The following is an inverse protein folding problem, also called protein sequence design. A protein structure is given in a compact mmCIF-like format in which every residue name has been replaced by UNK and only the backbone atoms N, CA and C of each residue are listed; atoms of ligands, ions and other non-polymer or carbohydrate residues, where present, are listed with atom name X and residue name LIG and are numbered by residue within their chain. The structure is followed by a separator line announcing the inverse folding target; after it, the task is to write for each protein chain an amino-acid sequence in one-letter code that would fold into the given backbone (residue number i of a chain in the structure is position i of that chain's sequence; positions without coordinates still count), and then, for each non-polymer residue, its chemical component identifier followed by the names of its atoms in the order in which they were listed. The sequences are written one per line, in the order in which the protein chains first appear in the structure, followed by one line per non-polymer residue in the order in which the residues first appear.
data_IF_373943616978
#
_entry.id   IF_373943616978
#
_cell.length_a   1.000
_cell.length_b   1.000
_cell.length_c   1.000
_cell.angle_alpha   90.00
_cell.angle_beta   90.00
_cell.angle_gamma   90.00
#
_symmetry.space_group_name_H-M   'P 1'
#
loop_
_entity.id
_entity.type
_entity.pdbx_description
1 polymer ?
#
# COMPACT_ATOMS: atom_id res chain seq x y z
N UNK A 1 -35.46 -21.68 -36.01
CA UNK A 1 -35.14 -20.74 -36.56
C UNK A 1 -34.84 -19.79 -35.11
N UNK A 2 -33.65 -19.69 -34.33
CA UNK A 2 -34.10 -18.48 -33.44
C UNK A 2 -33.88 -17.42 -34.18
N UNK A 3 -35.40 -16.83 -33.08
CA UNK A 3 -35.47 -15.56 -33.59
C UNK A 3 -34.47 -14.24 -33.24
N UNK A 4 -34.05 -13.38 -34.00
CA UNK A 4 -33.06 -12.28 -33.80
C UNK A 4 -33.30 -11.65 -32.98
N UNK A 5 -34.36 -11.58 -32.22
CA UNK A 5 -34.19 -10.76 -31.24
C UNK A 5 -34.48 -11.34 -29.95
N UNK A 6 -34.68 -12.90 -29.94
CA UNK A 6 -34.05 -13.48 -28.49
C UNK A 6 -32.57 -13.34 -28.45
N UNK A 7 -31.98 -13.59 -29.75
CA UNK A 7 -30.11 -13.47 -29.55
C UNK A 7 -29.73 -12.36 -28.98
N UNK A 8 -30.19 -11.45 -29.65
CA UNK A 8 -29.61 -9.86 -29.42
C UNK A 8 -30.34 -9.81 -27.88
N UNK A 9 -31.49 -9.82 -27.24
CA UNK A 9 -31.89 -9.91 -25.64
C UNK A 9 -30.56 -10.52 -24.93
N UNK A 10 -30.56 -11.94 -25.58
CA UNK A 10 -29.32 -12.88 -24.76
C UNK A 10 -27.93 -12.15 -24.56
N UNK A 11 -27.54 -11.65 -25.88
CA UNK A 11 -26.25 -10.71 -25.76
C UNK A 11 -26.29 -9.67 -24.75
N UNK A 12 -27.19 -8.82 -25.16
CA UNK A 12 -27.17 -7.69 -23.88
C UNK A 12 -27.76 -8.21 -22.42
N UNK A 13 -28.13 -8.93 -21.94
CA UNK A 13 -27.73 -9.79 -20.88
C UNK A 13 -26.59 -9.85 -20.91
N UNK A 14 -25.76 -10.80 -21.22
CA UNK A 14 -24.71 -11.16 -20.87
C UNK A 14 -23.86 -10.06 -20.60
N UNK A 15 -23.91 -8.85 -21.60
CA UNK A 15 -22.94 -7.74 -21.57
C UNK A 15 -23.01 -6.81 -19.77
N UNK A 16 -24.66 -7.09 -19.78
CA UNK A 16 -24.75 -6.87 -18.47
C UNK A 16 -24.07 -7.14 -17.21
N UNK A 17 -24.38 -8.79 -17.18
CA UNK A 17 -24.18 -9.57 -16.50
C UNK A 17 -22.14 -9.38 -16.24
N UNK A 18 -21.73 -9.72 -17.37
CA UNK A 18 -20.06 -9.40 -16.95
C UNK A 18 -19.83 -8.10 -16.60
N UNK A 19 -20.23 -7.15 -16.67
CA UNK A 19 -20.20 -5.47 -16.84
C UNK A 19 -19.91 -5.32 -15.01
N UNK A 20 -21.48 -6.07 -14.51
CA UNK A 20 -21.53 -5.69 -13.29
C UNK A 20 -20.36 -6.56 -12.60
N UNK A 21 -20.13 -8.12 -13.00
CA UNK A 21 -19.01 -8.75 -12.32
C UNK A 21 -17.71 -8.12 -12.31
N UNK A 22 -17.15 -7.33 -13.18
CA UNK A 22 -15.91 -6.58 -12.99
C UNK A 22 -16.21 -5.49 -12.44
N UNK A 23 -17.08 -5.07 -12.28
CA UNK A 23 -17.42 -3.82 -11.04
C UNK A 23 -17.48 -4.40 -9.83
N UNK A 24 -18.00 -5.50 -9.54
CA UNK A 24 -18.44 -5.90 -8.22
C UNK A 24 -16.66 -6.70 -7.86
N UNK A 25 -15.92 -7.22 -8.74
CA UNK A 25 -14.77 -7.33 -8.84
C UNK A 25 -13.75 -6.36 -8.37
N UNK A 26 -13.33 -5.29 -8.75
CA UNK A 26 -12.74 -4.27 -9.22
C UNK A 26 -13.30 -3.68 -7.89
N UNK A 27 -14.04 -3.37 -7.20
CA UNK A 27 -14.59 -2.62 -6.44
C UNK A 27 -14.22 -3.12 -4.78
N UNK A 28 -14.29 -4.80 -4.87
CA UNK A 28 -14.43 -5.56 -3.60
C UNK A 28 -12.41 -5.25 -3.14
N UNK A 29 -11.73 -5.67 -4.76
CA UNK A 29 -10.26 -5.64 -4.57
C UNK A 29 -9.68 -4.07 -4.13
N UNK A 30 -10.27 -2.88 -4.57
CA UNK A 30 -10.43 -1.66 -4.43
C UNK A 30 -10.12 -1.40 -2.87
N UNK A 31 -11.16 -1.76 -2.14
CA UNK A 31 -11.35 -1.24 -0.84
C UNK A 31 -10.62 -2.17 -0.26
N UNK A 32 -10.19 -3.46 -0.62
CA UNK A 32 -9.37 -4.35 0.38
C UNK A 32 -8.01 -3.33 0.63
N UNK A 33 -7.47 -3.41 -0.75
CA UNK A 33 -6.39 -2.90 -0.83
C UNK A 33 -6.33 -1.14 -0.21
N UNK A 34 -7.17 -0.41 -0.34
CA UNK A 34 -7.40 0.43 0.54
C UNK A 34 -7.07 0.39 1.95
N UNK A 35 -7.49 -0.42 2.76
CA UNK A 35 -7.56 -0.75 4.31
C UNK A 35 -6.27 -1.24 4.03
N UNK A 36 -5.44 -2.08 3.46
CA UNK A 36 -4.05 -2.56 3.81
C UNK A 36 -3.29 -1.23 3.63
N UNK A 37 -3.50 -0.23 2.77
CA UNK A 37 -3.02 1.39 2.74
C UNK A 37 -2.84 1.96 3.70
N UNK A 38 -4.12 2.12 4.14
CA UNK A 38 -4.81 3.25 5.78
C UNK A 38 -3.68 2.38 6.59
N UNK A 39 -3.90 0.95 7.03
CA UNK A 39 -2.84 0.15 8.10
C UNK A 39 -1.80 0.61 8.42
N UNK A 40 -0.83 0.56 6.62
CA UNK A 40 0.24 0.94 6.78
C UNK A 40 1.09 2.10 6.74
N UNK A 41 0.17 2.87 5.90
CA UNK A 41 0.79 4.25 6.49
C UNK A 41 0.59 5.03 7.79
N UNK A 42 -0.35 4.14 8.67
CA UNK A 42 -0.53 4.24 10.01
C UNK A 42 0.71 3.87 10.55
N UNK A 43 0.94 2.42 10.24
CA UNK A 43 2.67 1.84 10.83
C UNK A 43 3.50 2.84 10.62
N UNK A 44 3.77 3.19 9.37
CA UNK A 44 4.81 3.94 8.72
C UNK A 44 4.67 5.12 9.79
N UNK A 45 3.59 6.27 9.97
CA UNK A 45 3.72 7.09 10.82
C UNK A 45 3.73 6.54 12.34
N UNK A 46 3.41 5.38 13.04
CA UNK A 46 3.53 5.73 14.00
C UNK A 46 5.40 5.20 14.31
N UNK A 47 5.97 4.40 13.31
CA UNK A 47 7.22 3.99 13.45
C UNK A 47 8.23 5.05 13.22
N UNK A 48 7.95 6.06 12.35
CA UNK A 48 8.55 7.34 12.30
C UNK A 48 8.65 8.13 13.56
N UNK A 49 7.27 8.61 14.71
CA UNK A 49 7.13 8.92 15.27
C UNK A 49 8.08 8.91 16.20
N UNK A 50 8.31 7.04 16.58
CA UNK A 50 8.82 6.50 17.77
C UNK A 50 10.96 7.03 17.20
N UNK A 51 10.95 6.70 15.92
CA UNK A 51 12.07 7.03 15.56
C UNK A 51 12.61 8.33 15.82
N UNK A 52 11.95 9.16 15.51
CA UNK A 52 12.10 10.63 16.09
C UNK A 52 11.50 11.17 17.34
N UNK A 53 11.56 10.22 18.21
CA UNK A 53 11.29 10.57 19.24
C UNK A 53 12.63 9.77 20.19
N UNK A 54 13.36 8.74 19.80
CA UNK A 54 14.80 8.15 20.47
C UNK A 54 15.07 9.06 20.76
N UNK A 55 16.09 9.39 21.84
CA UNK A 55 17.65 10.28 21.71
C UNK A 55 18.76 9.34 22.16
N UNK A 56 19.59 10.06 21.68
CA UNK A 56 20.91 9.91 21.75
C UNK A 56 21.54 8.93 22.67
N UNK A 57 21.39 9.76 23.76
CA UNK A 57 21.25 9.09 25.22
C UNK A 57 20.93 7.42 25.06
N UNK A 58 19.41 7.54 25.02
CA UNK A 58 18.72 6.22 25.04
C UNK A 58 19.18 5.25 23.50
N UNK A 59 20.24 5.77 22.88
CA UNK A 59 21.49 4.56 22.07
C UNK A 59 22.30 4.73 22.68
N UNK A 60 23.00 5.44 23.51
CA UNK A 60 24.51 4.72 24.54
C UNK A 60 24.22 4.17 25.57
N UNK A 61 22.93 4.45 25.67
CA UNK A 61 22.57 3.63 27.13
C UNK A 61 21.05 2.82 27.11
N UNK A 62 21.45 1.41 26.62
CA UNK A 62 20.38 0.32 26.20
C UNK A 62 19.29 0.08 27.21
N UNK A 63 19.94 0.43 28.34
CA UNK A 63 18.79 0.17 29.65
C UNK A 63 17.36 1.22 29.91
N UNK A 64 17.90 2.61 29.47
CA UNK A 64 16.59 3.44 29.13
C UNK A 64 15.36 2.47 27.97
N UNK A 65 15.71 1.99 27.17
CA UNK A 65 14.45 1.31 26.40
C UNK A 65 13.53 2.49 25.46
N UNK A 66 12.73 1.85 24.97
CA UNK A 66 11.92 3.19 24.12
C UNK A 66 10.61 3.04 24.81
N UNK A 67 9.73 4.11 24.94
CA UNK A 67 8.18 4.02 25.41
C UNK A 67 7.67 3.84 23.97
N UNK A 68 6.76 3.17 23.81
CA UNK A 68 5.67 3.65 22.58
C UNK A 68 4.64 4.17 23.33
N UNK A 69 4.41 5.24 22.20
CA UNK A 69 3.35 6.00 21.95
C UNK A 69 2.11 5.20 22.04
N UNK A 70 1.05 5.68 22.35
CA UNK A 70 -0.41 5.08 22.90
C UNK A 70 -0.44 3.95 23.88
N UNK A 71 0.65 2.96 23.19
CA UNK A 71 0.56 1.41 24.39
C UNK A 71 1.50 1.96 25.38
N UNK A 72 1.72 3.18 25.82
CA UNK A 72 2.81 3.52 27.22
C UNK A 72 3.46 2.14 27.65
N UNK A 73 3.94 1.53 26.91
CA UNK A 73 4.45 0.16 27.20
C UNK A 73 6.32 0.43 26.74
N UNK A 74 7.00 -0.22 27.38
CA UNK A 74 8.71 0.35 27.39
C UNK A 74 9.05 -1.00 27.28
N UNK A 75 9.73 -0.78 25.89
CA UNK A 75 10.47 -1.88 25.16
C UNK A 75 12.07 -1.61 24.78
N UNK A 76 13.14 -2.74 25.01
CA UNK A 76 14.33 -2.89 24.66
C UNK A 76 14.60 -2.01 23.42
N UNK A 77 15.39 -1.39 23.47
CA UNK A 77 15.82 -0.49 22.18
C UNK A 77 16.12 -1.72 21.31
N UNK A 78 17.01 -2.50 21.36
CA UNK A 78 17.47 -3.29 20.43
C UNK A 78 16.05 -4.04 19.71
N UNK A 79 15.41 -4.66 20.70
CA UNK A 79 13.96 -5.31 20.25
C UNK A 79 13.39 -4.44 19.50
N UNK A 80 12.64 -3.32 19.46
CA UNK A 80 12.30 -2.42 18.79
C UNK A 80 13.12 -2.29 17.17
N UNK A 81 14.65 -1.83 17.28
CA UNK A 81 14.97 -2.11 15.51
C UNK A 81 15.33 -3.05 14.55
N UNK A 82 15.52 -4.37 15.71
CA UNK A 82 15.07 -5.65 15.06
C UNK A 82 13.71 -5.86 14.73
N UNK A 83 12.27 -5.39 15.50
CA UNK A 83 11.50 -5.93 15.03
C UNK A 83 10.69 -5.22 14.15
N UNK A 84 10.84 -3.60 13.72
CA UNK A 84 10.13 -2.37 13.36
C UNK A 84 10.73 -2.70 11.65
N UNK A 85 12.00 -2.86 11.36
CA UNK A 85 12.08 -2.98 9.63
C UNK A 85 11.35 -4.45 9.53
N UNK A 86 11.20 -5.60 10.40
CA UNK A 86 10.63 -6.87 9.92
C UNK A 86 9.31 -6.50 9.29
N UNK A 87 8.56 -5.62 10.09
CA UNK A 87 7.38 -5.47 10.30
C UNK A 87 6.89 -4.71 9.23
N UNK A 88 7.71 -3.92 8.98
CA UNK A 88 7.45 -2.56 7.99
C UNK A 88 7.21 -3.37 6.52
N UNK A 89 8.20 -4.27 6.58
CA UNK A 89 8.65 -4.87 5.13
C UNK A 89 8.08 -6.52 4.66
N UNK A 90 6.89 -6.65 6.05
CA UNK A 90 6.31 -7.78 5.70
C UNK A 90 5.23 -6.84 5.86
N UNK A 91 4.45 -6.10 6.38
CA UNK A 91 3.07 -5.23 5.82
C UNK A 91 3.37 -4.49 4.16
N UNK A 92 4.34 -4.20 3.70
CA UNK A 92 4.99 -3.51 2.59
C UNK A 92 4.70 -4.72 2.03
N UNK A 93 4.97 -6.30 1.85
CA UNK A 93 4.70 -6.48 0.79
C UNK A 93 3.29 -7.06 0.67
N UNK A 94 2.56 -7.25 1.92
CA UNK A 94 1.20 -7.19 1.97
C UNK A 94 0.85 -6.63 1.02
N UNK A 95 0.89 -5.07 1.30
CA UNK A 95 0.52 -3.91 0.57
C UNK A 95 0.64 -4.15 -1.09
N UNK A 96 1.92 -4.75 -1.63
CA UNK A 96 2.26 -4.97 -2.55
C UNK A 96 1.32 -5.97 -3.30
N UNK A 97 1.54 -7.03 -3.32
CA UNK A 97 0.26 -7.97 -3.68
C UNK A 97 -0.96 -7.70 -3.32
N UNK A 98 -1.93 -6.99 -2.42
CA UNK A 98 -3.13 -6.27 -2.72
C UNK A 98 -3.10 -5.26 -4.11
N UNK A 99 -2.29 -5.00 -4.07
CA UNK A 99 -2.09 -3.35 -4.88
C UNK A 99 -1.87 -4.39 -6.39
N UNK A 100 -1.38 -5.45 -6.99
CA UNK A 100 -1.08 -6.12 -7.96
C UNK A 100 -2.47 -6.53 -8.28
N UNK A 101 -2.99 -7.38 -7.32
CA UNK A 101 -4.80 -7.98 -7.45
C UNK A 101 -5.68 -7.33 -7.79
N UNK A 102 -5.52 -5.75 -7.52
CA UNK A 102 -6.52 -4.75 -7.49
C UNK A 102 -6.11 -3.83 -9.03
N UNK A 103 -5.18 -3.85 -9.28
CA UNK A 103 -4.39 -3.37 -10.54
C UNK A 103 -4.92 -4.60 -11.95
N UNK A 104 -5.19 -6.16 -11.30
CA UNK A 104 -5.67 -6.64 -12.38
C UNK A 104 -6.92 -6.82 -12.66
N UNK A 105 -7.78 -6.28 -11.80
CA UNK A 105 -8.95 -6.46 -11.81
C UNK A 105 -10.21 -5.27 -11.99
N UNK A 106 -9.21 -4.02 -12.01
CA UNK A 106 -9.32 -2.68 -12.52
C UNK A 106 -8.51 -2.63 -14.44
N UNK A 107 -7.90 -3.58 -14.80
CA UNK A 107 -7.34 -3.95 -16.28
C UNK A 107 -8.48 -4.54 -16.17
N UNK A 108 -9.08 -5.87 -16.14
CA UNK A 108 -10.65 -6.57 -16.57
C UNK A 108 -11.32 -5.38 -16.92
N UNK A 109 -11.79 -4.68 -15.60
CA UNK A 109 -13.03 -3.80 -15.83
C UNK A 109 -12.92 -2.78 -16.87
N UNK A 110 -12.20 -2.11 -16.83
CA UNK A 110 -11.19 -1.16 -18.14
C UNK A 110 -11.36 -1.82 -19.38
N UNK A 111 -11.04 -2.98 -19.46
CA UNK A 111 -11.11 -4.12 -20.52
C UNK A 111 -13.02 -4.27 -21.23
N UNK A 112 -13.43 -4.70 -19.88
CA UNK A 112 -15.14 -4.81 -20.42
C UNK A 112 -15.86 -3.74 -20.37
N UNK A 113 -15.30 -2.22 -20.12
CA UNK A 113 -15.84 -1.15 -20.74
C UNK A 113 -15.11 -0.87 -21.87
N UNK A 114 -14.36 -1.27 -23.11
CA UNK A 114 -13.72 -0.64 -23.77
C UNK A 114 -12.81 0.37 -23.56
N UNK A 115 -11.97 0.80 -22.37
CA UNK A 115 -11.11 1.75 -22.11
C UNK A 115 -12.26 3.07 -21.49
N UNK A 116 -13.43 2.83 -21.46
CA UNK A 116 -14.25 4.10 -21.54
C UNK A 116 -15.07 3.95 -20.32
N UNK A 117 -14.24 3.29 -19.18
CA UNK A 117 -15.08 3.23 -17.21
C UNK A 117 -15.46 4.34 -16.96
N UNK A 118 -17.04 4.62 -16.90
CA UNK A 118 -18.09 5.96 -16.30
C UNK A 118 -16.97 6.40 -15.25
N UNK A 119 -16.91 7.56 -15.20
CA UNK A 119 -16.01 8.25 -13.78
C UNK A 119 -16.85 8.29 -12.47
N UNK A 120 -18.47 8.16 -12.58
CA UNK A 120 -19.07 8.05 -11.31
C UNK A 120 -18.74 6.13 -10.59
N UNK A 121 -17.69 5.21 -11.49
CA UNK A 121 -17.83 3.81 -10.95
C UNK A 121 -16.10 4.09 -10.75
N UNK A 122 -15.53 5.10 -10.86
CA UNK A 122 -13.93 5.30 -9.91
C UNK A 122 -14.24 5.82 -9.01
N UNK A 123 -13.66 4.64 -8.39
CA UNK A 123 -13.58 5.13 -6.70
C UNK A 123 -12.93 5.98 -6.24
N UNK A 124 -12.54 7.18 -5.33
CA UNK A 124 -11.86 8.36 -5.28
C UNK A 124 -10.39 7.59 -4.52
N UNK A 125 -9.99 6.42 -4.71
CA UNK A 125 -8.91 6.12 -4.19
C UNK A 125 -7.71 6.03 -5.28
N UNK A 126 -6.34 6.56 -4.70
CA UNK A 126 -4.67 6.79 -5.35
C UNK A 126 -4.71 6.28 -6.15
N UNK A 127 -4.75 4.64 -6.23
CA UNK A 127 -4.76 3.55 -6.82
C UNK A 127 -5.35 3.59 -8.43
N UNK A 128 -6.41 3.68 -8.03
CA UNK A 128 -7.88 3.42 -9.24
C UNK A 128 -8.01 4.66 -9.86
N UNK A 129 -7.64 6.01 -9.44
CA UNK A 129 -7.44 7.27 -10.14
C UNK A 129 -6.08 6.97 -11.50
N UNK A 130 -4.92 6.32 -10.67
CA UNK A 130 -3.81 6.30 -11.32
C UNK A 130 -3.93 5.35 -12.47
N UNK A 131 -4.89 4.78 -12.11
CA UNK A 131 -4.72 3.05 -13.55
C UNK A 131 -6.21 3.82 -14.44
N UNK A 132 -7.20 4.20 -14.08
CA UNK A 132 -8.69 4.28 -14.48
C UNK A 132 -8.63 6.02 -15.07
N UNK A 133 -7.80 6.97 -14.70
CA UNK A 133 -7.88 8.37 -14.53
C UNK A 133 -8.06 8.85 -16.10
N UNK A 134 -8.85 9.62 -16.82
CA UNK A 134 -9.14 10.01 -18.22
C UNK A 134 -8.53 11.28 -18.53
N UNK A 135 -8.07 12.27 -17.41
CA UNK A 135 -7.25 13.12 -17.91
C UNK A 135 -5.83 12.79 -17.21
N UNK A 136 -4.97 13.47 -18.49
CA UNK A 136 -3.44 12.93 -18.64
C UNK A 136 -2.28 13.85 -17.57
N UNK A 137 -3.21 14.21 -17.33
CA UNK A 137 -2.48 15.31 -16.51
C UNK A 137 -2.66 15.05 -14.46
N UNK A 138 -3.78 14.81 -14.68
CA UNK A 138 -4.42 14.27 -13.23
C UNK A 138 -4.10 13.08 -13.21
N UNK A 139 -4.09 12.09 -13.96
CA UNK A 139 -3.26 10.96 -13.96
C UNK A 139 -1.75 10.40 -13.65
N UNK A 140 -1.42 11.23 -14.60
CA UNK A 140 0.37 11.44 -14.39
C UNK A 140 0.42 11.77 -12.74
N UNK A 141 0.07 12.74 -11.97
CA UNK A 141 0.52 13.25 -10.68
C UNK A 141 -0.29 12.20 -9.83
N UNK A 142 -1.71 11.30 -10.15
CA UNK A 142 -1.83 10.40 -8.88
C UNK A 142 -0.71 9.05 -9.22
N UNK A 143 -0.46 8.93 -10.85
CA UNK A 143 0.67 7.57 -10.69
C UNK A 143 2.06 8.01 -10.24
N UNK A 144 2.46 9.25 -9.96
CA UNK A 144 3.40 9.90 -8.93
C UNK A 144 3.55 9.40 -8.10
N UNK A 145 1.81 9.97 -7.08
CA UNK A 145 2.19 9.83 -6.13
C UNK A 145 1.55 8.44 -5.39
N UNK A 146 1.30 7.12 -6.14
CA UNK A 146 1.24 6.57 -6.41
C UNK A 146 2.35 5.50 -6.04
N UNK A 147 3.19 5.58 -7.10
CA UNK A 147 4.71 4.92 -6.82
C UNK A 147 5.48 5.78 -5.59
N UNK A 148 5.50 6.92 -5.66
CA UNK A 148 6.03 7.42 -4.05
C UNK A 148 5.87 7.01 -2.96
N UNK A 149 4.35 6.88 -2.57
CA UNK A 149 3.67 6.13 -2.04
C UNK A 149 3.47 4.33 -1.51
N UNK A 150 3.46 3.73 -2.41
CA UNK A 150 3.46 2.60 -2.78
C UNK A 150 4.63 1.70 -2.53
N UNK A 151 5.89 2.09 -3.47
CA UNK A 151 7.06 1.89 -3.76
C UNK A 151 7.85 2.17 -2.83
N UNK A 152 7.87 3.47 -2.69
CA UNK A 152 9.42 4.56 -2.07
C UNK A 152 9.48 4.79 -0.82
N UNK A 153 7.99 4.83 -0.25
CA UNK A 153 7.68 5.33 1.19
C UNK A 153 8.54 4.02 2.22
N UNK A 154 8.53 2.20 2.08
CA UNK A 154 9.16 1.52 2.60
C UNK A 154 10.79 1.86 2.92
N UNK A 155 11.22 1.77 1.47
CA UNK A 155 13.01 1.94 1.55
C UNK A 155 12.97 3.38 2.10
N UNK A 156 12.42 4.58 2.15
CA UNK A 156 12.59 5.63 2.79
C UNK A 156 12.72 5.70 4.42
N UNK A 157 11.61 4.85 4.99
CA UNK A 157 11.33 4.89 6.14
C UNK A 157 12.48 3.83 6.92
N UNK A 158 12.88 2.90 5.99
CA UNK A 158 13.80 1.86 6.50
C UNK A 158 15.48 2.15 6.46
N UNK A 159 15.75 3.96 5.19
CA UNK A 159 16.48 3.89 5.46
C UNK A 159 16.73 5.26 6.83
N UNK A 160 15.82 5.86 6.78
CA UNK A 160 15.65 6.59 8.43
C UNK A 160 15.72 5.78 9.60
N UNK A 161 15.17 4.42 9.86
CA UNK A 161 15.61 4.04 10.67
C UNK A 161 16.83 3.48 11.05
N UNK A 162 17.52 2.82 9.67
CA UNK A 162 18.96 2.87 9.72
C UNK A 162 20.00 3.72 10.08
N UNK A 163 19.88 4.98 9.29
CA UNK A 163 20.54 6.16 9.61
C UNK A 163 20.60 6.39 11.47
N UNK A 164 19.50 6.10 11.42
CA UNK A 164 19.24 6.66 13.50
C UNK A 164 19.85 5.76 13.93
N UNK A 165 19.69 4.28 13.66
CA UNK A 165 20.58 3.11 14.47
C UNK A 165 21.79 3.29 14.27
N UNK A 166 22.51 3.76 13.29
CA UNK A 166 24.16 3.19 12.73
C UNK A 166 24.90 3.82 14.21
N UNK A 167 24.24 4.84 15.15
CA UNK A 167 25.52 5.48 15.85
C UNK A 167 25.51 4.64 16.86
N UNK A 168 24.27 3.41 17.19
CA UNK A 168 24.66 1.89 17.92
C UNK A 168 26.12 1.19 17.70
N UNK A 169 26.46 0.76 16.32
CA UNK A 169 27.50 0.76 15.94
C UNK A 169 27.66 -0.79 15.86
N UNK A 170 26.23 -1.60 15.95
CA UNK A 170 26.38 -2.94 15.86
C UNK A 170 25.96 -3.73 14.28
N UNK A 171 27.07 -4.30 13.76
CA UNK A 171 27.19 -4.21 12.36
C UNK A 171 26.27 -5.94 12.12
N UNK A 172 25.60 -6.70 12.57
CA UNK A 172 24.54 -7.78 12.38
C UNK A 172 23.28 -6.72 12.25
N UNK A 173 22.97 -6.52 12.85
CA UNK A 173 21.68 -5.36 12.63
C UNK A 173 21.72 -4.48 11.52
N UNK A 174 23.11 -3.75 11.63
CA UNK A 174 23.26 -2.85 10.37
C UNK A 174 22.97 -3.86 8.99
N UNK A 175 23.61 -5.36 8.98
CA UNK A 175 23.53 -5.84 7.65
C UNK A 175 22.14 -6.73 7.48
N UNK A 176 21.40 -6.63 8.98
CA UNK A 176 19.79 -7.03 8.64
C UNK A 176 18.90 -5.57 7.75
N UNK A 177 18.95 -4.49 8.22
CA UNK A 177 18.63 -3.36 7.94
C UNK A 177 18.56 -3.00 6.28
N UNK A 178 19.90 -3.20 5.73
CA UNK A 178 20.26 -3.39 4.78
C UNK A 178 19.97 -4.32 3.42
N UNK A 179 19.65 -5.45 4.19
CA UNK A 179 18.64 -6.56 3.39
C UNK A 179 17.23 -6.41 3.34
N UNK A 180 16.75 -5.40 4.08
CA UNK A 180 15.28 -4.84 4.24
C UNK A 180 14.80 -4.04 3.41
N UNK A 181 15.84 -3.34 2.97
CA UNK A 181 16.03 -1.88 2.14
C UNK A 181 15.42 -2.29 0.40
#
# INVERSE_FOLDING_TARGET
MLNGKTVLSKRNRLNSENKKEAEIQANDSSEKTHRFFLAYVFLLTYVLVIVSSTTDLQLLLEDKGIVLPILNVNVPLVGFYVIAPILITAVHINLLLHSSITYSSLKYLSLTYSKKVPNIKVKNNILDIAILGKDSSIKRLYQALANILYIYSSPIVLSIILFRFSDYQSTPIFCLHILMI
#
